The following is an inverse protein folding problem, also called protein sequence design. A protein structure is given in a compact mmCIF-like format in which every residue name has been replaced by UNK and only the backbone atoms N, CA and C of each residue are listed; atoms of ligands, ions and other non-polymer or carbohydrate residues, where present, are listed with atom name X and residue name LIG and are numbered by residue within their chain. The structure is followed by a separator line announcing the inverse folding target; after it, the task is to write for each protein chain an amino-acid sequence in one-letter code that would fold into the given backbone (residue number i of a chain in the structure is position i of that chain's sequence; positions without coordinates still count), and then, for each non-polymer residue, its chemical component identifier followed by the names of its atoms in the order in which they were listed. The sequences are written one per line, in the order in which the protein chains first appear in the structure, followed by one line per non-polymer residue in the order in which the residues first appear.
data_IF_592030415246
#
_entry.id   IF_592030415246
#
_cell.length_a   1.000
_cell.length_b   1.000
_cell.length_c   1.000
_cell.angle_alpha   90.00
_cell.angle_beta   90.00
_cell.angle_gamma   90.00
#
_symmetry.space_group_name_H-M   'P 1'
#
loop_
_entity.id
_entity.type
_entity.pdbx_description
1 polymer ?
#
# COMPACT_ATOMS: atom_id res chain seq x y z
N UNK A 1 -22.79 4.06 -12.20
CA UNK A 1 -21.59 4.75 -11.60
C UNK A 1 -20.95 2.98 -11.05
N UNK A 2 -20.14 2.34 -11.63
CA UNK A 2 -19.39 1.33 -11.81
C UNK A 2 -17.95 1.62 -10.71
N UNK A 3 -18.50 1.06 -9.93
CA UNK A 3 -17.69 1.60 -8.14
C UNK A 3 -17.22 -0.25 -8.65
N UNK A 4 -15.62 0.22 -8.62
CA UNK A 4 -15.13 -1.37 -9.16
C UNK A 4 -14.12 -1.87 -7.90
N UNK A 5 -14.51 -1.97 -6.62
CA UNK A 5 -14.46 -2.27 -5.49
C UNK A 5 -15.45 -2.78 -4.85
N UNK A 6 -16.01 -3.70 -3.93
CA UNK A 6 -16.81 -4.29 -3.20
C UNK A 6 -17.19 -4.03 -2.03
N UNK A 7 -16.01 -3.11 -1.76
CA UNK A 7 -15.35 -2.45 -0.38
C UNK A 7 -14.62 -1.28 -0.20
N UNK A 8 -14.80 -0.14 1.14
CA UNK A 8 -14.32 0.56 0.91
C UNK A 8 -12.55 0.19 1.35
N UNK A 9 -11.78 1.19 0.41
CA UNK A 9 -10.23 0.97 0.74
C UNK A 9 -9.97 1.41 1.51
N UNK A 10 -9.35 0.94 3.15
CA UNK A 10 -9.04 1.71 3.93
C UNK A 10 -9.89 1.44 5.59
N UNK A 11 -10.96 0.56 5.24
CA UNK A 11 -11.55 0.04 6.40
C UNK A 11 -11.57 -1.35 6.43
N UNK A 12 -12.00 -2.51 7.09
CA UNK A 12 -10.70 -1.93 8.71
C UNK A 12 -9.50 -2.18 7.54
N UNK A 13 -8.42 -1.74 8.53
CA UNK A 13 -6.94 -1.55 8.20
C UNK A 13 -6.62 -2.96 7.72
N UNK A 14 -5.49 -2.84 6.36
CA UNK A 14 -5.13 -3.98 5.83
C UNK A 14 -4.02 -3.71 5.40
N UNK A 15 -3.20 -4.48 4.62
CA UNK A 15 -1.68 -4.51 4.74
C UNK A 15 -1.88 -5.09 3.01
N UNK A 16 -1.08 -4.85 2.06
CA UNK A 16 -0.86 -5.57 1.20
C UNK A 16 0.48 -5.62 0.75
N UNK A 17 1.40 -5.77 0.04
CA UNK A 17 2.87 -5.86 -0.15
C UNK A 17 2.99 -5.23 -1.88
N UNK A 18 3.13 -4.23 -2.34
CA UNK A 18 3.46 -3.64 -3.66
C UNK A 18 4.00 -4.38 -4.62
N UNK A 19 4.04 -4.73 -5.35
CA UNK A 19 4.37 -5.81 -6.62
C UNK A 19 4.91 -4.80 -7.32
N UNK A 20 4.01 -4.32 -7.40
CA UNK A 20 4.51 -2.91 -9.62
C UNK A 20 3.86 -1.46 -8.80
N UNK A 21 4.51 -0.42 -9.61
CA UNK A 21 3.71 0.64 -9.63
C UNK A 21 3.81 1.68 -10.63
N UNK A 22 2.67 1.89 -11.30
CA UNK A 22 2.60 2.44 -12.35
C UNK A 22 2.35 3.92 -12.20
N UNK A 23 3.32 4.93 -12.22
CA UNK A 23 3.56 6.38 -12.21
C UNK A 23 2.86 7.31 -13.32
N UNK A 24 2.39 6.89 -14.23
CA UNK A 24 1.84 7.43 -15.38
C UNK A 24 0.37 7.09 -14.69
N UNK A 25 -0.30 6.05 -14.76
CA UNK A 25 -1.34 5.41 -14.09
C UNK A 25 -1.90 6.08 -12.98
N UNK A 26 -1.18 6.22 -12.37
CA UNK A 26 -1.29 6.29 -10.78
C UNK A 26 -2.03 5.03 -10.30
N UNK A 27 -1.37 4.22 -10.09
CA UNK A 27 -1.92 2.92 -10.38
C UNK A 27 -1.24 1.89 -9.31
N UNK A 28 -1.12 1.36 -8.28
CA UNK A 28 -0.29 0.09 -7.40
C UNK A 28 -1.18 -1.21 -8.38
N UNK A 29 -0.30 -2.10 -8.16
CA UNK A 29 -0.46 -3.75 -7.74
C UNK A 29 -0.07 -4.25 -6.55
N UNK A 30 -0.61 -4.95 -5.87
CA UNK A 30 -0.09 -5.49 -4.85
C UNK A 30 -0.41 -6.60 -4.65
N UNK A 31 0.05 -7.83 -4.15
CA UNK A 31 -0.65 -9.12 -2.96
C UNK A 31 -0.79 -8.35 -2.15
N UNK A 32 -2.20 -8.82 -1.67
CA UNK A 32 -3.16 -8.69 -0.55
C UNK A 32 -3.83 -9.89 0.07
N UNK A 33 -3.58 -10.49 1.05
CA UNK A 33 -5.06 -11.20 1.57
C UNK A 33 -6.06 -10.85 1.50
N UNK A 34 -7.32 -12.11 0.56
CA UNK A 34 -8.84 -11.34 0.52
C UNK A 34 -9.16 -11.01 1.44
N UNK A 35 -9.99 -9.72 1.37
CA UNK A 35 -10.66 -9.08 2.42
C UNK A 35 -11.99 -9.74 2.98
N UNK A 36 -12.57 -10.37 2.41
CA UNK A 36 -13.79 -11.44 2.46
C UNK A 36 -12.82 -13.32 2.52
N UNK A 37 -11.92 -13.25 2.64
CA UNK A 37 -11.39 -15.10 2.47
C UNK A 37 -9.77 -15.06 3.11
N UNK A 38 -9.25 -16.05 3.55
CA UNK A 38 -7.85 -15.74 3.42
C UNK A 38 -7.13 -16.64 2.17
N UNK A 39 -7.36 -16.70 0.88
CA UNK A 39 -6.53 -16.36 0.32
C UNK A 39 -6.10 -15.38 -0.30
N UNK A 40 -4.53 -15.39 -0.46
CA UNK A 40 -4.17 -14.65 -1.41
C UNK A 40 -4.44 -14.04 -2.77
N UNK A 41 -4.47 -12.87 -3.27
CA UNK A 41 -4.86 -12.14 -4.39
C UNK A 41 -3.87 -11.32 -4.82
N UNK A 42 -3.72 -10.88 -6.01
CA UNK A 42 -3.13 -9.84 -6.79
C UNK A 42 -4.35 -8.50 -7.07
N UNK A 43 -4.63 -7.64 -6.45
CA UNK A 43 -5.15 -6.81 -6.57
C UNK A 43 -4.69 -5.07 -7.44
N UNK A 44 -5.71 -4.87 -7.88
CA UNK A 44 -5.46 -3.57 -8.91
C UNK A 44 -6.06 -2.20 -8.11
N UNK A 45 -5.02 -1.10 -7.27
CA UNK A 45 -5.44 0.23 -7.03
C UNK A 45 -5.20 1.24 -7.73
N UNK A 46 -6.42 2.43 -7.58
CA UNK A 46 -5.89 3.39 -7.40
C UNK A 46 -5.68 4.45 -6.40
N UNK A 47 -4.75 5.30 -7.15
CA UNK A 47 -4.02 5.89 -5.77
C UNK A 47 -5.16 6.77 -5.23
N UNK A 48 -6.33 7.33 -5.81
CA UNK A 48 -7.30 8.32 -5.86
C UNK A 48 -8.09 7.42 -5.22
N UNK A 49 -8.06 6.12 -5.54
CA UNK A 49 -9.05 5.30 -4.54
C UNK A 49 -8.93 5.31 -2.77
N UNK A 50 -7.56 5.15 -2.72
CA UNK A 50 -7.21 5.18 -1.30
C UNK A 50 -6.83 6.36 -0.66
N UNK A 51 -7.20 6.05 0.68
CA UNK A 51 -7.64 7.18 1.58
C UNK A 51 -6.61 8.36 1.67
N UNK A 52 -5.32 8.05 1.64
CA UNK A 52 -4.23 8.77 1.67
C UNK A 52 -4.12 9.73 0.49
N UNK A 53 -4.27 9.15 -0.71
CA UNK A 53 -4.29 9.91 -1.95
C UNK A 53 -2.91 9.57 -2.66
N UNK A 54 -1.65 9.43 -1.80
CA UNK A 54 -0.52 9.37 -1.96
C UNK A 54 0.21 8.04 -1.45
N UNK A 55 1.21 8.29 -2.83
CA UNK A 55 2.18 6.90 -2.57
C UNK A 55 3.54 7.36 -2.14
N UNK A 56 3.80 7.06 -0.82
CA UNK A 56 4.89 7.18 -0.31
C UNK A 56 5.64 5.88 -0.32
N UNK A 57 7.11 6.08 -0.46
CA UNK A 57 8.13 5.54 -0.48
C UNK A 57 9.02 5.63 0.76
N UNK A 58 9.40 4.88 1.18
CA UNK A 58 10.17 4.68 2.60
C UNK A 58 11.04 3.50 2.52
N UNK A 59 12.85 4.42 2.56
CA UNK A 59 13.68 3.56 2.57
C UNK A 59 13.79 2.94 3.73
N UNK A 60 14.13 1.74 4.37
CA UNK A 60 14.64 1.22 5.49
C UNK A 60 16.16 1.18 5.80
N UNK A 61 16.67 2.06 6.64
CA UNK A 61 17.75 2.85 7.05
C UNK A 61 18.44 2.32 8.35
N UNK A 62 19.07 2.01 8.96
CA UNK A 62 20.00 1.49 10.12
C UNK A 62 19.57 2.51 11.43
N UNK A 63 19.31 2.29 12.59
CA UNK A 63 19.73 2.86 13.08
C UNK A 63 20.73 4.30 13.21
N UNK A 64 21.48 3.86 13.10
CA UNK A 64 22.85 4.87 13.16
C UNK A 64 22.49 5.38 12.05
N UNK A 65 22.52 5.51 10.94
CA UNK A 65 21.71 6.58 10.01
C UNK A 65 20.89 7.81 10.72
N UNK A 66 20.39 7.38 11.61
CA UNK A 66 19.19 8.99 12.20
C UNK A 66 19.66 8.98 13.49
N UNK A 67 21.10 8.92 14.12
CA UNK A 67 21.88 8.83 15.07
C UNK A 67 21.54 8.05 16.93
N UNK A 68 20.09 6.75 16.41
CA UNK A 68 19.41 6.80 17.29
C UNK A 68 20.21 5.52 18.10
N UNK A 69 21.17 5.48 17.82
CA UNK A 69 21.72 4.69 19.20
C UNK A 69 23.29 5.69 20.00
N UNK A 70 22.71 7.32 20.10
CA UNK A 70 23.43 8.33 21.00
C UNK A 70 24.64 8.11 20.61
N UNK A 71 25.95 7.66 20.10
CA UNK A 71 27.35 8.05 19.46
C UNK A 71 27.31 9.42 19.08
N UNK A 72 26.86 10.08 19.39
CA UNK A 72 27.82 11.58 19.09
C UNK A 72 28.42 12.11 20.08
#
# INVERSE_FOLDING_TARGET
MHQKYSAEVGKPDHVGVVVDWDGTKKKIRAWEQGRESKKVKMESFKLGDLKSGECRVWRVMPRSWVGWDGLH
#
